data_IF_135917049745
#
_entry.id   IF_135917049745
#
_cell.length_a   1.000
_cell.length_b   1.000
_cell.length_c   1.000
_cell.angle_alpha   90.00
_cell.angle_beta   90.00
_cell.angle_gamma   90.00
#
_symmetry.space_group_name_H-M   'P 1'
#
loop_
_entity.id
_entity.type
_entity.pdbx_description
1 polymer ?
#
# COMPACT_ATOMS: atom_id res chain seq x y z
N UNK A 1 6.23 16.01 26.99
CA UNK A 1 6.85 16.51 25.70
C UNK A 1 6.46 15.61 24.10
N UNK A 2 6.80 14.18 24.94
CA UNK A 2 6.61 12.79 23.68
C UNK A 2 5.47 12.93 23.03
N UNK A 3 4.63 12.62 23.74
CA UNK A 3 3.16 12.56 22.64
C UNK A 3 2.88 13.63 21.84
N UNK A 4 3.62 14.93 21.57
CA UNK A 4 3.04 16.18 20.99
C UNK A 4 3.83 15.63 19.97
N UNK A 5 5.16 15.00 19.52
CA UNK A 5 5.95 14.92 18.44
C UNK A 5 5.56 14.12 18.06
N UNK A 6 5.53 12.91 18.65
CA UNK A 6 4.44 11.70 18.03
C UNK A 6 3.52 11.82 17.12
N UNK A 7 2.54 12.65 18.10
CA UNK A 7 1.31 13.10 16.96
C UNK A 7 1.44 13.59 16.00
N UNK A 8 2.39 14.64 15.86
CA UNK A 8 2.70 15.81 14.55
C UNK A 8 3.90 14.60 13.48
N UNK A 9 4.64 13.52 13.97
CA UNK A 9 4.71 12.79 13.05
C UNK A 9 3.87 11.73 12.25
N UNK A 10 2.74 11.18 12.88
CA UNK A 10 1.59 10.37 12.52
C UNK A 10 0.96 11.24 11.51
N UNK A 11 0.31 12.78 12.07
CA UNK A 11 -0.54 13.44 11.31
C UNK A 11 0.25 14.09 9.81
N UNK A 12 1.92 14.25 9.89
CA UNK A 12 2.55 14.67 8.57
C UNK A 12 2.66 13.13 7.52
N UNK A 13 2.90 11.88 8.55
CA UNK A 13 3.02 10.98 7.57
C UNK A 13 2.07 10.48 6.93
N UNK A 14 0.65 10.27 7.62
CA UNK A 14 -0.99 10.24 7.22
C UNK A 14 -0.92 10.91 6.01
N UNK A 15 -0.91 12.20 6.02
CA UNK A 15 -1.15 13.38 4.95
C UNK A 15 -0.29 12.89 3.61
N UNK A 16 0.83 12.31 3.90
CA UNK A 16 1.49 11.56 2.68
C UNK A 16 0.44 10.57 1.98
N UNK A 17 0.41 9.65 2.86
CA UNK A 17 -0.73 8.23 2.55
C UNK A 17 -1.85 8.54 1.85
N UNK A 18 -2.57 9.94 2.51
CA UNK A 18 -3.89 10.42 1.67
C UNK A 18 -3.33 11.04 0.68
N UNK A 19 -2.66 11.84 0.12
CA UNK A 19 -2.18 12.35 -1.07
C UNK A 19 -1.61 11.25 -2.39
N UNK A 20 -0.75 10.15 -1.89
CA UNK A 20 -0.92 8.85 -2.76
C UNK A 20 -2.56 8.35 -2.74
N UNK A 21 -2.98 8.01 -2.24
CA UNK A 21 -4.64 7.75 -2.20
C UNK A 21 -5.33 8.56 -3.25
N UNK A 22 -5.67 9.94 -3.19
CA UNK A 22 -6.21 11.07 -3.75
C UNK A 22 -5.86 11.23 -5.05
N UNK A 23 -4.42 11.14 -5.36
CA UNK A 23 -4.02 10.79 -6.80
C UNK A 23 -4.22 9.70 -7.38
N UNK A 24 -4.23 8.29 -6.95
CA UNK A 24 -4.89 7.37 -7.56
C UNK A 24 -6.24 7.12 -7.66
N UNK A 25 -6.92 7.81 -6.73
CA UNK A 25 -8.66 7.92 -7.13
C UNK A 25 -8.91 9.47 -8.32
N UNK A 26 -7.91 10.16 -8.34
CA UNK A 26 -8.05 11.14 -10.01
C UNK A 26 -7.83 10.80 -11.27
N UNK A 27 -7.05 9.66 -10.53
CA UNK A 27 -6.54 8.72 -12.11
C UNK A 27 -8.02 8.17 -12.90
N UNK A 28 -8.16 7.71 -11.86
CA UNK A 28 -9.62 6.66 -12.15
C UNK A 28 -10.97 7.60 -12.54
N UNK A 29 -10.60 8.79 -11.82
CA UNK A 29 -11.85 9.56 -11.77
C UNK A 29 -12.79 9.09 -10.73
N UNK A 30 -12.45 8.58 -9.55
CA UNK A 30 -13.48 8.22 -8.58
C UNK A 30 -14.17 6.66 -9.20
N UNK A 31 -13.80 5.99 -10.09
CA UNK A 31 -14.80 5.06 -10.39
C UNK A 31 -14.25 3.43 -10.08
N UNK A 32 -12.84 3.74 -9.00
CA UNK A 32 -12.71 2.03 -8.51
C UNK A 32 -13.75 2.01 -7.28
N UNK A 33 -13.47 0.95 -6.86
CA UNK A 33 -14.61 -0.31 -5.48
C UNK A 33 -13.06 -0.29 -4.78
N UNK A 34 -11.87 -0.16 -5.26
CA UNK A 34 -10.58 -0.25 -4.23
C UNK A 34 -9.23 -0.01 -4.96
N UNK A 35 -8.54 0.66 -3.98
CA UNK A 35 -7.04 0.95 -5.08
C UNK A 35 -6.04 0.38 -4.26
N UNK A 36 -5.17 -0.59 -4.78
CA UNK A 36 -4.02 -0.92 -4.16
C UNK A 36 -2.79 -0.21 -4.56
N UNK A 37 -2.24 0.17 -3.99
CA UNK A 37 -0.46 1.18 -3.93
C UNK A 37 0.00 0.07 -3.27
N UNK A 38 1.36 0.07 -4.40
CA UNK A 38 2.85 -0.68 -4.10
C UNK A 38 3.63 0.59 -4.26
N UNK A 39 4.41 1.16 -3.31
CA UNK A 39 5.74 1.68 -3.39
C UNK A 39 6.49 0.79 -2.74
N UNK A 40 7.91 1.64 -3.71
CA UNK A 40 9.40 0.99 -2.76
C UNK A 40 9.82 2.04 -2.26
N UNK A 41 10.94 2.58 -1.25
CA UNK A 41 11.49 3.55 -0.63
C UNK A 41 12.83 3.34 -0.34
N UNK A 42 13.47 1.87 -0.99
CA UNK A 42 15.25 1.69 -0.62
C UNK A 42 15.71 2.01 -2.34
N UNK A 43 17.00 1.57 -2.37
CA UNK A 43 17.80 1.92 -3.47
C UNK A 43 17.25 2.17 -4.67
N UNK A 44 15.75 2.24 -4.83
CA UNK A 44 15.21 2.58 -6.17
C UNK A 44 14.03 3.24 -5.59
N UNK A 45 13.28 4.47 -6.04
CA UNK A 45 12.03 4.49 -5.45
C UNK A 45 11.22 4.19 -6.77
N UNK A 46 10.29 3.75 -5.84
CA UNK A 46 9.40 2.55 -7.22
C UNK A 46 7.49 3.31 -6.94
N UNK A 47 6.41 3.68 -7.32
CA UNK A 47 5.29 3.57 -7.32
C UNK A 47 4.47 2.80 -8.31
N UNK A 48 3.54 2.10 -7.59
CA UNK A 48 2.30 1.32 -9.36
C UNK A 48 1.41 1.28 -8.03
N UNK A 49 -0.03 1.29 -8.53
CA UNK A 49 -1.65 1.37 -8.54
C UNK A 49 -2.01 -0.08 -9.70
N UNK A 50 -3.33 -0.55 -8.92
CA UNK A 50 -3.64 -1.57 -9.07
C UNK A 50 -5.69 -0.87 -8.45
N UNK A 51 -6.39 -1.24 -9.47
CA UNK A 51 -7.69 -0.84 -8.85
C UNK A 51 -8.44 -2.04 -8.94
N UNK A 52 -9.78 -2.13 -8.63
CA UNK A 52 -10.53 -2.98 -8.19
C UNK A 52 -12.18 -2.09 -9.34
N UNK A 53 -12.56 -2.66 -10.45
CA UNK A 53 -13.47 -2.12 -11.11
C UNK A 53 -14.25 -3.10 -11.37
N UNK A 54 -15.69 -3.02 -11.14
CA UNK A 54 -16.81 -3.88 -11.15
C UNK A 54 -16.67 -5.05 -10.88
N UNK A 55 -15.72 -5.51 -9.63
CA UNK A 55 -15.50 -6.67 -9.06
C UNK A 55 -14.00 -7.58 -9.60
N UNK A 56 -13.88 -6.07 -10.59
CA UNK A 56 -12.45 -6.88 -10.89
C UNK A 56 -10.95 -6.26 -10.64
N UNK A 57 -9.90 -6.89 -10.23
CA UNK A 57 -9.23 -6.27 -9.78
C UNK A 57 -7.90 -6.05 -11.52
N UNK A 58 -7.62 -4.66 -11.51
CA UNK A 58 -6.93 -4.34 -13.15
C UNK A 58 -5.55 -3.76 -12.46
N UNK A 59 -4.90 -4.02 -13.87
CA UNK A 59 -3.74 -3.06 -13.84
C UNK A 59 -3.87 -1.44 -14.40
N UNK A 60 -3.96 -0.41 -13.96
CA UNK A 60 -3.27 1.07 -13.79
C UNK A 60 -3.77 1.42 -15.75
N UNK A 61 -3.50 0.48 -16.41
CA UNK A 61 -3.38 0.35 -17.81
C UNK A 61 -4.42 -0.22 -18.48
N UNK A 62 -5.14 -0.96 -18.19
CA UNK A 62 -6.15 -1.71 -17.74
C UNK A 62 -7.61 -1.45 -17.82
N UNK A 63 -7.53 -0.21 -16.98
CA UNK A 63 -9.18 -0.39 -16.25
C UNK A 63 -10.20 0.22 -17.33
N UNK A 64 -9.73 0.66 -18.53
CA UNK A 64 -10.92 1.22 -19.62
C UNK A 64 -11.49 0.08 -20.57
N UNK A 65 -10.74 -1.05 -19.25
CA UNK A 65 -11.99 -2.70 -20.23
C UNK A 65 -13.07 -2.77 -19.56
N UNK A 66 -13.23 -2.50 -17.82
CA UNK A 66 -14.17 -2.42 -17.11
C UNK A 66 -15.02 -1.24 -16.98
N UNK A 67 -14.51 -0.01 -16.92
CA UNK A 67 -15.04 1.18 -16.80
C UNK A 67 -16.03 1.32 -17.90
N UNK A 68 -17.26 2.03 -17.68
CA UNK A 68 -18.16 2.52 -19.18
C UNK A 68 -17.70 3.16 -20.02
N UNK A 69 -18.08 2.73 -20.94
CA UNK A 69 -17.09 3.17 -22.43
C UNK A 69 -17.42 5.19 -22.19
N UNK A 70 -18.30 5.67 -22.04
CA UNK A 70 -18.66 7.37 -21.88
C UNK A 70 -17.48 7.57 -20.62
N UNK A 71 -17.06 7.04 -19.79
CA UNK A 71 -16.01 7.10 -18.34
C UNK A 71 -15.02 6.28 -18.63
N UNK A 72 -14.26 6.72 -19.59
CA UNK A 72 -13.14 5.90 -19.92
C UNK A 72 -12.45 7.47 -19.55
N UNK A 73 -10.85 6.78 -19.04
CA UNK A 73 -10.10 7.82 -18.84
C UNK A 73 -8.59 7.86 -19.98
N UNK A 74 -8.02 9.02 -20.16
CA UNK A 74 -7.13 8.69 -20.52
C UNK A 74 -6.02 8.24 -19.67
N UNK A 75 -5.59 6.98 -20.34
CA UNK A 75 -4.26 5.94 -19.96
C UNK A 75 -3.28 6.19 -19.84
N UNK A 76 -3.15 7.25 -20.94
CA UNK A 76 -1.31 7.86 -21.60
C UNK A 76 -0.81 8.50 -19.91
N UNK A 77 -1.77 9.22 -19.19
CA UNK A 77 -1.49 9.83 -17.90
C UNK A 77 -0.88 8.87 -17.37
N UNK A 78 -0.87 7.74 -17.22
CA UNK A 78 0.04 6.71 -15.74
C UNK A 78 1.39 6.70 -16.03
N UNK A 79 1.79 7.61 -16.87
CA UNK A 79 3.50 7.89 -16.60
C UNK A 79 3.68 9.26 -15.94
N UNK A 80 2.14 10.14 -15.74
CA UNK A 80 2.41 11.30 -14.92
C UNK A 80 2.21 10.87 -13.41
N UNK A 81 0.82 9.67 -13.43
CA UNK A 81 0.67 8.93 -12.03
C UNK A 81 1.52 8.79 -11.04
N UNK A 82 2.39 7.63 -11.66
CA UNK A 82 3.85 7.18 -11.58
C UNK A 82 4.87 8.12 -10.91
N UNK A 83 5.35 9.30 -11.26
CA UNK A 83 6.34 10.10 -11.41
C UNK A 83 5.71 10.42 -9.91
N UNK A 84 4.27 11.01 -9.70
CA UNK A 84 3.83 12.01 -9.16
C UNK A 84 3.85 11.53 -7.42
N UNK A 85 3.34 9.82 -7.63
CA UNK A 85 3.37 9.15 -6.65
C UNK A 85 4.72 8.76 -6.07
N UNK A 86 5.68 8.56 -7.11
CA UNK A 86 7.46 8.48 -6.51
C UNK A 86 7.61 9.91 -5.38
N UNK A 87 7.22 11.27 -5.76
CA UNK A 87 7.06 12.11 -4.87
C UNK A 87 6.80 12.00 -3.65
N UNK A 88 5.24 11.61 -3.86
CA UNK A 88 4.69 11.18 -2.34
C UNK A 88 5.99 10.12 -1.46
N UNK A 89 6.47 9.19 -2.33
CA UNK A 89 7.08 8.45 -1.79
C UNK A 89 8.65 9.00 -1.26
N UNK A 90 9.41 10.06 -2.01
CA UNK A 90 10.76 10.79 -1.66
C UNK A 90 10.07 11.57 -0.41
N UNK A 91 8.87 12.25 -0.25
CA UNK A 91 8.22 13.00 0.95
C UNK A 91 7.93 12.32 1.95
N UNK A 92 7.93 10.54 2.24
CA UNK A 92 7.69 10.32 3.53
C UNK A 92 8.68 9.95 3.91
N UNK A 93 10.07 9.65 2.93
CA UNK A 93 11.31 9.85 3.44
C UNK A 93 11.96 10.74 4.20
N UNK A 94 11.83 11.65 3.57
CA UNK A 94 11.83 13.16 4.24
C UNK A 94 11.31 13.19 5.73
N UNK A 95 9.66 12.94 5.98
CA UNK A 95 9.42 13.09 7.42
C UNK A 95 9.78 12.10 8.10
N UNK A 96 10.23 10.92 7.66
CA UNK A 96 11.12 9.85 8.65
C UNK A 96 12.18 10.61 8.96
N UNK A 97 13.05 11.10 8.32
CA UNK A 97 14.56 11.53 8.42
C UNK A 97 14.33 12.90 9.35
N UNK A 98 13.38 14.26 9.21
CA UNK A 98 13.21 14.69 10.12
C UNK A 98 12.97 14.32 11.35
N UNK A 99 12.25 13.22 11.73
CA UNK A 99 11.87 12.80 13.07
C UNK A 99 12.84 11.96 13.80
N UNK A 100 13.97 11.77 12.81
CA UNK A 100 14.95 10.60 12.94
C UNK A 100 14.57 9.42 13.40
N UNK A 101 13.47 8.92 12.48
CA UNK A 101 12.83 7.50 12.41
C UNK A 101 13.20 6.69 11.27
N UNK A 102 13.40 5.59 11.47
CA UNK A 102 13.44 4.64 9.99
C UNK A 102 12.36 4.62 9.40
N UNK A 103 12.34 4.71 7.72
CA UNK A 103 11.02 5.21 7.04
C UNK A 103 11.23 2.78 6.26
N UNK A 104 10.20 2.89 5.69
CA UNK A 104 9.45 1.34 5.89
C UNK A 104 10.25 1.14 4.24
N UNK A 105 10.85 -0.09 3.41
CA UNK A 105 11.17 -0.20 2.75
C UNK A 105 10.70 -0.53 1.58
N UNK A 106 9.16 -0.77 2.15
CA UNK A 106 8.13 -1.07 1.29
C UNK A 106 6.65 -0.96 2.10
N UNK A 107 6.22 -0.27 0.95
CA UNK A 107 4.57 -0.32 1.55
C UNK A 107 3.21 -0.43 0.70
N UNK A 108 2.53 -0.78 1.37
CA UNK A 108 1.19 -1.45 0.33
C UNK A 108 -0.11 -0.56 1.35
N UNK A 109 -0.61 0.09 0.20
CA UNK A 109 -2.08 0.78 0.74
C UNK A 109 -2.78 0.11 0.21
N UNK A 110 -4.00 -0.10 0.82
CA UNK A 110 -5.25 -0.43 0.23
C UNK A 110 -6.39 0.97 0.55
N UNK A 111 -7.09 1.44 -0.33
CA UNK A 111 -8.20 1.95 -0.12
C UNK A 111 -9.73 1.47 -0.28
N UNK A 112 -10.73 1.41 -0.18
CA UNK A 112 -11.65 1.02 -0.29
C UNK A 112 -13.02 2.21 -0.26
N UNK A 113 -13.32 2.69 -1.36
CA UNK A 113 -14.00 3.56 -1.89
C UNK A 113 -15.89 3.02 -1.36
N UNK A 114 -16.22 2.21 -1.11
CA UNK A 114 -17.56 2.01 -0.61
C UNK A 114 -17.90 2.56 1.47
N UNK A 115 -16.18 2.45 1.31
CA UNK A 115 -16.40 2.59 2.71
C UNK A 115 -16.06 3.90 3.20
N UNK A 116 -15.92 4.98 2.03
CA UNK A 116 -15.10 6.09 2.06
C UNK A 116 -14.15 6.65 3.58
N UNK A 117 -13.35 5.81 4.25
CA UNK A 117 -12.99 5.78 5.38
C UNK A 117 -11.97 6.42 5.83
N UNK A 118 -11.23 6.81 4.40
CA UNK A 118 -9.65 6.94 4.78
C UNK A 118 -9.74 8.60 5.53
N UNK A 119 -10.62 9.14 5.75
CA UNK A 119 -10.78 10.31 6.36
C UNK A 119 -11.05 10.35 7.74
N UNK A 120 -12.25 9.23 8.17
CA UNK A 120 -13.02 9.31 9.39
C UNK A 120 -12.08 8.06 10.48
N UNK A 121 -10.67 7.70 9.52
CA UNK A 121 -10.02 6.22 10.56
C UNK A 121 -8.79 7.04 10.42
N UNK A 122 -8.50 8.60 10.50
CA UNK A 122 -7.24 8.89 10.80
C UNK A 122 -6.79 8.92 12.25
N UNK A 123 -8.03 8.99 13.85
CA UNK A 123 -7.89 8.75 14.89
C UNK A 123 -8.04 7.50 15.31
N UNK A 124 -8.37 6.35 14.30
CA UNK A 124 -8.12 5.09 14.66
C UNK A 124 -6.97 4.29 14.41
N UNK A 125 -5.72 5.03 13.58
CA UNK A 125 -5.03 4.36 12.87
C UNK A 125 -3.79 4.93 13.90
N UNK A 126 -4.44 6.06 14.42
CA UNK A 126 -3.06 7.09 15.57
C UNK A 126 -3.27 6.02 16.97
N UNK A 127 -4.61 5.56 17.16
CA UNK A 127 -4.63 4.66 18.34
C UNK A 127 -3.98 3.48 18.21
N UNK A 128 -3.80 2.56 17.14
CA UNK A 128 -2.59 1.67 17.16
C UNK A 128 -1.32 2.13 17.34
N UNK A 129 -1.04 3.26 16.76
CA UNK A 129 0.51 3.57 16.77
C UNK A 129 0.92 3.83 18.43
N UNK A 130 -0.15 4.31 18.74
CA UNK A 130 -0.11 4.56 20.56
C UNK A 130 0.02 3.25 21.37
N UNK A 131 -0.74 2.91 21.06
CA UNK A 131 -1.51 1.89 22.45
C UNK A 131 -0.40 0.33 21.66
N UNK A 132 0.38 -0.05 20.81
CA UNK A 132 1.43 -0.61 20.80
C UNK A 132 2.98 0.08 20.42
N UNK A 133 3.30 1.14 21.50
CA UNK A 133 4.61 1.88 21.19
C UNK A 133 5.60 1.15 20.00
N UNK A 134 5.06 1.30 19.08
CA UNK A 134 6.01 1.02 17.26
C UNK A 134 6.77 1.45 17.01
N UNK A 135 7.93 1.21 16.93
CA UNK A 135 9.34 1.42 16.03
C UNK A 135 9.04 0.83 14.90
N UNK A 136 10.10 1.29 14.08
CA UNK A 136 10.72 0.85 12.71
C UNK A 136 9.80 -0.51 12.25
N UNK A 137 9.27 -0.35 10.93
CA UNK A 137 8.04 -1.18 10.26
C UNK A 137 8.53 -1.40 8.80
N UNK A 138 8.79 -2.87 8.37
CA UNK A 138 9.00 -3.04 7.09
C UNK A 138 8.24 -2.86 5.82
N UNK A 139 6.33 -3.75 6.35
CA UNK A 139 5.91 -3.32 5.39
C UNK A 139 4.10 -3.06 6.52
N UNK A 140 3.48 -1.67 5.79
CA UNK A 140 2.13 -1.74 6.70
C UNK A 140 1.41 -1.76 5.80
N UNK A 141 0.17 -3.04 6.22
CA UNK A 141 -1.09 -3.47 5.31
C UNK A 141 -2.25 -3.04 6.13
N UNK A 142 -3.07 -1.97 5.64
CA UNK A 142 -4.04 -1.30 6.09
C UNK A 142 -5.44 -2.23 4.88
N UNK A 143 -5.75 -3.08 6.45
CA UNK A 143 -7.36 -4.09 5.94
C UNK A 143 -8.56 -3.01 7.03
N UNK A 144 -9.42 -3.52 5.68
CA UNK A 144 -10.69 -2.71 6.26
C UNK A 144 -11.58 -3.20 5.39
N UNK A 145 -12.87 -4.11 6.94
CA UNK A 145 -13.82 -4.79 6.90
C UNK A 145 -14.86 -3.91 6.34
N UNK A 146 -16.02 -5.38 5.55
CA UNK A 146 -17.64 -4.47 5.62
C UNK A 146 -18.34 -4.30 7.20
N UNK A 147 -17.59 -4.51 8.37
CA UNK A 147 -18.20 -3.52 9.19
C UNK A 147 -17.65 -2.78 10.08
N UNK A 148 -16.53 -1.63 9.18
CA UNK A 148 -15.86 -0.55 9.56
C UNK A 148 -14.85 -1.00 10.48
N UNK A 149 -14.39 -2.70 10.92
CA UNK A 149 -12.97 -3.18 11.71
C UNK A 149 -12.13 -2.31 10.80
N UNK A 150 -10.86 -2.08 11.36
CA UNK A 150 -9.50 -1.38 11.00
C UNK A 150 -8.58 -2.23 11.34
N UNK A 151 -7.98 -3.26 11.06
CA UNK A 151 -6.75 -3.97 11.02
C UNK A 151 -6.18 -3.55 9.95
N UNK A 152 -4.54 -3.49 11.15
CA UNK A 152 -3.48 -3.06 10.09
C UNK A 152 -2.76 -4.37 10.82
N UNK A 153 -2.12 -4.94 9.96
CA UNK A 153 -1.42 -6.53 9.65
C UNK A 153 0.42 -5.04 9.18
N UNK A 154 0.98 -5.37 10.30
CA UNK A 154 2.05 -5.24 10.55
C UNK A 154 2.90 -6.21 9.75
N UNK A 155 3.90 -6.33 8.79
CA UNK A 155 5.05 -7.64 8.38
C UNK A 155 6.59 -6.89 8.30
N UNK A 156 7.13 -8.01 9.33
CA UNK A 156 8.20 -7.62 9.94
C UNK A 156 9.37 -8.86 9.18
N UNK A 157 8.60 -9.15 8.44
CA UNK A 157 9.76 -10.13 8.11
C UNK A 157 11.02 -9.56 7.16
N UNK A 158 12.31 -9.69 7.30
CA UNK A 158 13.19 -9.30 6.44
C UNK A 158 13.50 -9.84 5.41
N UNK A 159 12.31 -9.36 4.63
CA UNK A 159 12.32 -9.72 3.21
C UNK A 159 13.63 -8.81 1.92
N UNK A 160 14.20 -8.25 3.06
CA UNK A 160 15.61 -7.84 1.93
C UNK A 160 16.70 -9.05 2.02
N UNK A 161 16.83 -9.42 3.19
CA UNK A 161 17.52 -10.29 3.98
C UNK A 161 17.65 -12.16 2.96
N UNK A 162 16.07 -11.89 2.71
CA UNK A 162 15.53 -12.48 1.97
C UNK A 162 16.09 -13.19 0.52
N UNK A 163 15.99 -14.32 -0.26
CA UNK A 163 16.24 -14.88 -1.24
C UNK A 163 15.39 -14.73 -2.58
N UNK A 164 14.05 -13.57 -1.74
CA UNK A 164 13.02 -13.49 -2.49
C UNK A 164 13.24 -11.87 -3.51
N UNK A 165 13.24 -11.95 -4.25
CA UNK A 165 13.86 -10.33 -5.17
C UNK A 165 12.36 -9.29 -5.15
N UNK A 166 12.30 -7.90 -5.56
CA UNK A 166 11.16 -7.24 -5.68
C UNK A 166 10.36 -7.49 -6.29
N UNK A 167 10.86 -8.38 -7.95
CA UNK A 167 9.51 -9.42 -8.38
C UNK A 167 8.67 -10.35 -7.96
N UNK A 168 9.32 -10.89 -7.27
CA UNK A 168 8.71 -12.14 -6.18
C UNK A 168 7.57 -11.64 -5.28
N UNK A 169 8.33 -10.63 -5.05
CA UNK A 169 7.39 -9.73 -3.38
C UNK A 169 6.07 -8.90 -4.59
N UNK A 170 6.41 -8.19 -5.34
CA UNK A 170 5.72 -7.66 -6.17
C UNK A 170 4.34 -8.92 -6.24
N UNK A 171 4.80 -10.11 -7.04
CA UNK A 171 3.98 -10.70 -7.53
C UNK A 171 2.99 -11.94 -6.46
N UNK A 172 3.79 -12.38 -5.25
CA UNK A 172 2.99 -12.60 -3.89
C UNK A 172 2.13 -11.73 -3.43
N UNK A 173 2.30 -10.24 -3.05
CA UNK A 173 1.49 -9.37 -2.88
C UNK A 173 0.24 -9.45 -3.90
N UNK A 174 0.08 -9.57 -5.22
CA UNK A 174 -0.67 -9.64 -6.08
C UNK A 174 -1.84 -11.09 -5.98
N UNK A 175 -0.99 -12.13 -5.69
CA UNK A 175 -1.58 -13.52 -5.17
C UNK A 175 -2.36 -12.95 -3.67
N UNK A 176 -2.03 -12.51 -2.81
CA UNK A 176 -2.07 -12.82 -1.90
C UNK A 176 -3.65 -11.98 -1.06
N UNK A 177 -3.41 -10.58 -1.94
CA UNK A 177 -4.26 -9.78 -1.16
C UNK A 177 -5.18 -8.98 -2.67
N UNK A 178 -4.67 -9.05 -3.59
CA UNK A 178 -5.45 -9.05 -5.02
C UNK A 178 -6.10 -10.22 -5.70
N UNK A 179 -5.93 -10.93 -5.25
CA UNK A 179 -6.75 -12.47 -5.72
C UNK A 179 -6.26 -12.94 -7.16
N UNK A 180 -4.72 -12.45 -7.39
CA UNK A 180 -4.29 -13.20 -8.80
C UNK A 180 -4.14 -14.66 -8.71
N UNK A 181 -4.19 -15.50 -9.75
CA UNK A 181 -3.64 -16.77 -9.85
C UNK A 181 -2.06 -16.75 -10.10
N UNK A 182 -1.72 -17.86 -9.63
CA UNK A 182 -0.35 -18.32 -9.86
C UNK A 182 -0.45 -18.44 -11.60
N UNK A 183 1.12 -18.06 -12.53
CA UNK A 183 1.33 -18.59 -13.82
C UNK A 183 1.69 -20.14 -13.75
N UNK A 184 1.79 -20.87 -12.78
CA UNK A 184 2.24 -22.03 -13.25
C UNK A 184 2.67 -22.76 -11.65
N UNK A 185 2.90 -23.65 -11.16
CA UNK A 185 3.16 -24.66 -10.14
C UNK A 185 4.22 -23.97 -9.47
N UNK A 186 5.29 -23.91 -10.56
CA UNK A 186 6.87 -22.97 -9.55
C UNK A 186 6.34 -21.53 -8.73
N UNK A 187 5.96 -21.04 -9.21
CA UNK A 187 5.20 -20.10 -8.78
C UNK A 187 4.18 -20.18 -7.30
N UNK A 188 3.27 -21.02 -7.82
CA UNK A 188 2.72 -21.40 -6.42
C UNK A 188 3.36 -21.97 -5.21
N UNK A 189 4.45 -23.11 -5.49
CA UNK A 189 5.20 -23.44 -4.89
C UNK A 189 6.09 -22.26 -3.82
N UNK A 190 6.94 -21.36 -5.23
CA UNK A 190 7.34 -20.27 -4.40
C UNK A 190 6.47 -19.09 -3.57
N UNK A 191 5.39 -18.95 -3.51
CA UNK A 191 4.36 -18.46 -2.84
C UNK A 191 3.75 -18.98 -1.64
N UNK A 192 3.72 -20.12 -1.52
CA UNK A 192 3.96 -21.26 -0.21
C UNK A 192 5.15 -20.58 1.06
N UNK A 193 6.48 -20.88 -0.20
CA UNK A 193 7.19 -20.42 0.63
C UNK A 193 7.25 -18.94 1.27
N UNK A 194 6.99 -17.63 0.46
CA UNK A 194 7.18 -16.60 0.70
C UNK A 194 6.06 -16.49 2.42
N UNK A 195 4.94 -17.20 2.39
CA UNK A 195 3.97 -16.84 3.40
C UNK A 195 4.37 -17.91 4.73
N UNK A 196 4.86 -18.97 4.28
CA UNK A 196 5.76 -19.58 5.22
C UNK A 196 7.05 -18.86 6.15
N UNK A 197 7.80 -18.13 5.02
CA UNK A 197 9.10 -16.94 5.50
C UNK A 197 8.40 -16.12 6.50
N UNK A 198 7.04 -15.33 5.98
CA UNK A 198 6.53 -14.49 6.80
C UNK A 198 5.54 -14.61 7.80
N UNK A 199 5.34 -16.15 8.25
CA UNK A 199 4.44 -16.66 9.38
C UNK A 199 5.89 -16.52 10.50
N UNK A 200 6.93 -17.36 9.57
CA UNK A 200 7.84 -17.46 11.07
C UNK A 200 8.40 -16.54 11.25
N UNK A 201 8.54 -14.89 10.85
CA UNK A 201 9.52 -13.71 11.06
C UNK A 201 8.10 -13.10 11.84
N UNK A 202 6.71 -13.29 11.49
CA UNK A 202 5.54 -12.33 12.20
C UNK A 202 5.05 -12.83 13.64
N UNK A 203 5.65 -14.60 13.97
CA UNK A 203 5.27 -15.35 14.99
C UNK A 203 5.41 -14.70 16.18
N UNK A 204 5.83 -13.25 16.69
CA UNK A 204 6.24 -12.90 17.87
C UNK A 204 5.04 -12.12 18.49
#
# INVERSE_FOLDING_TARGET
MGNKVMKQFEDKFMEVQVSMISLALEYVRAQAEKIFIYAIADSLYSFNVFYKINGHVVRKHKVNKYLPKESNIDTGLQSSLLKEGIKDVEAMLAICKEYNREHPTEMWLVYDAETNILFDKSEGLKRVFIDNDLSDWYICIIHLDENNKLSVDFDYAPWLESDFGPTDRINFFRYKFLGFESRNEKELEQFKAMEAFQQEHNRK
#
